data_IF_250139697548
#
_entry.id   IF_250139697548
#
_cell.length_a   1.000
_cell.length_b   1.000
_cell.length_c   1.000
_cell.angle_alpha   90.00
_cell.angle_beta   90.00
_cell.angle_gamma   90.00
#
_symmetry.space_group_name_H-M   'P 1'
#
loop_
_entity.id
_entity.type
_entity.pdbx_description
1 polymer ?
#
# COMPACT_ATOMS: atom_id res chain seq x y z
N UNK A 1 9.10 -23.14 -17.32
CA UNK A 1 7.82 -22.70 -17.05
C UNK A 1 7.15 -21.61 -17.83
N UNK A 2 5.76 -21.44 -17.90
CA UNK A 2 5.47 -20.31 -19.04
C UNK A 2 5.90 -19.03 -18.26
N UNK A 3 6.16 -18.41 -19.70
CA UNK A 3 6.69 -16.81 -20.20
C UNK A 3 4.74 -16.29 -20.20
N UNK A 4 4.10 -17.12 -20.02
CA UNK A 4 2.59 -16.48 -20.34
C UNK A 4 2.67 -15.34 -18.76
N UNK A 5 2.95 -15.95 -18.10
CA UNK A 5 2.79 -14.77 -16.53
C UNK A 5 3.70 -13.72 -16.84
N UNK A 6 4.66 -13.60 -17.77
CA UNK A 6 5.51 -12.49 -18.01
C UNK A 6 5.39 -12.04 -19.35
N UNK A 7 3.94 -11.95 -20.17
CA UNK A 7 3.44 -11.71 -21.25
C UNK A 7 2.74 -10.52 -20.91
N UNK A 8 2.61 -8.93 -20.27
CA UNK A 8 1.33 -8.00 -20.07
C UNK A 8 1.32 -7.53 -21.45
N UNK A 9 1.40 -8.00 -22.37
CA UNK A 9 0.96 -7.29 -24.06
C UNK A 9 -0.28 -7.59 -24.55
N UNK A 10 -1.13 -8.76 -23.50
CA UNK A 10 -2.89 -9.02 -23.98
C UNK A 10 -3.25 -7.89 -23.69
N UNK A 11 -3.51 -7.00 -24.12
CA UNK A 11 -4.70 -5.83 -24.32
C UNK A 11 -4.37 -4.48 -23.87
N UNK A 12 -5.08 -3.64 -24.44
CA UNK A 12 -4.51 -1.77 -24.67
C UNK A 12 -4.34 -1.15 -23.60
N UNK A 13 -3.19 -0.47 -23.18
CA UNK A 13 -3.07 0.60 -22.45
C UNK A 13 -2.60 0.68 -20.47
N UNK A 14 -2.54 -0.39 -20.48
CA UNK A 14 -1.96 -0.74 -19.39
C UNK A 14 -1.04 -1.96 -18.50
N UNK A 15 0.30 -2.07 -18.29
CA UNK A 15 0.85 -3.48 -18.25
C UNK A 15 0.74 -3.63 -17.11
N UNK A 16 -0.28 -4.88 -16.79
CA UNK A 16 -0.54 -5.19 -15.33
C UNK A 16 0.82 -5.83 -15.13
N UNK A 17 1.53 -5.54 -13.66
CA UNK A 17 3.03 -5.93 -13.32
C UNK A 17 2.31 -6.88 -11.89
N UNK A 18 2.91 -7.84 -11.56
CA UNK A 18 3.32 -8.60 -10.35
C UNK A 18 3.70 -7.24 -9.16
N UNK A 19 4.23 -6.54 -9.43
CA UNK A 19 4.21 -4.71 -8.21
C UNK A 19 2.98 -4.57 -8.31
N UNK A 20 1.86 -4.58 -9.12
CA UNK A 20 0.73 -3.95 -8.98
C UNK A 20 -0.38 -5.07 -8.18
N UNK A 21 0.05 -6.62 -8.10
CA UNK A 21 -0.30 -7.71 -7.40
C UNK A 21 0.00 -7.22 -5.69
N UNK A 22 1.34 -6.56 -5.46
CA UNK A 22 1.87 -6.70 -4.60
C UNK A 22 1.80 -5.06 -3.82
N UNK A 23 1.28 -3.80 -4.79
CA UNK A 23 0.84 -2.71 -3.89
C UNK A 23 -1.07 -3.07 -3.68
N UNK A 24 -1.22 -3.58 -4.48
CA UNK A 24 -2.94 -3.84 -4.11
C UNK A 24 -3.13 -4.79 -2.45
N UNK A 25 -2.19 -5.71 -2.22
CA UNK A 25 -1.94 -6.35 -1.05
C UNK A 25 -1.68 -5.19 0.13
N UNK A 26 -0.23 -4.54 0.09
CA UNK A 26 -0.13 -3.81 1.16
C UNK A 26 -1.34 -3.06 1.03
N UNK A 27 -1.82 -2.36 0.32
CA UNK A 27 -3.23 -1.67 0.83
C UNK A 27 -4.10 -2.13 1.40
N UNK A 28 -4.49 -3.68 0.87
CA UNK A 28 -5.46 -4.37 1.50
C UNK A 28 -5.07 -4.76 3.28
N UNK A 29 -3.68 -5.12 3.17
CA UNK A 29 -2.86 -5.28 4.35
C UNK A 29 -3.05 -3.76 5.57
N UNK A 30 -2.88 -2.79 5.36
CA UNK A 30 -2.97 -1.51 5.58
C UNK A 30 -4.55 -0.98 6.07
N UNK A 31 -5.86 -1.65 5.18
CA UNK A 31 -7.02 -1.27 5.12
C UNK A 31 -7.22 -2.41 6.34
N UNK A 32 -6.91 -3.92 6.64
CA UNK A 32 -7.60 -4.35 7.75
C UNK A 32 -6.76 -4.14 9.02
N UNK A 33 -5.36 -3.57 9.07
CA UNK A 33 -4.58 -2.85 10.19
C UNK A 33 -5.47 -1.99 10.62
N UNK A 34 -6.21 -0.76 9.97
CA UNK A 34 -6.90 0.74 10.60
C UNK A 34 -8.39 -0.38 11.01
N UNK A 35 -8.83 -0.89 10.39
CA UNK A 35 -9.70 -1.13 10.83
C UNK A 35 -10.24 -3.06 11.28
N UNK A 36 -9.25 -2.87 12.08
CA UNK A 36 -9.32 -4.07 13.10
C UNK A 36 -9.86 -3.69 14.14
N UNK A 37 -10.52 -4.30 14.62
CA UNK A 37 -11.53 -3.98 15.85
C UNK A 37 -10.88 -5.14 17.13
N UNK A 38 -9.94 -4.46 17.61
CA UNK A 38 -9.37 -4.72 18.57
C UNK A 38 -10.51 -5.96 19.41
N UNK A 39 -10.30 -6.80 20.00
CA UNK A 39 -11.55 -7.47 20.54
C UNK A 39 -12.71 -6.72 21.38
N UNK A 40 -13.94 -7.54 21.71
CA UNK A 40 -14.82 -6.91 22.23
C UNK A 40 -14.72 -6.71 23.74
N UNK A 41 -13.41 -6.75 23.99
CA UNK A 41 -13.09 -6.56 25.19
C UNK A 41 -12.19 -5.09 25.58
N UNK A 42 -11.88 -4.53 23.94
CA UNK A 42 -10.98 -3.23 24.14
C UNK A 42 -12.31 -2.12 24.29
N UNK A 43 -13.02 -1.82 24.83
CA UNK A 43 -13.34 -0.55 25.23
C UNK A 43 -12.70 0.65 24.50
N UNK A 44 -13.85 1.82 24.00
CA UNK A 44 -13.41 2.51 22.84
C UNK A 44 -12.20 3.91 23.47
N UNK A 45 -11.22 4.27 23.60
CA UNK A 45 -10.35 5.30 23.09
C UNK A 45 -9.91 5.14 21.56
N UNK A 46 -11.33 5.26 20.73
CA UNK A 46 -11.07 5.01 19.41
C UNK A 46 -10.70 6.66 19.04
N UNK A 47 -9.05 6.64 18.97
CA UNK A 47 -8.01 7.98 18.55
C UNK A 47 -8.95 8.82 17.94
N UNK A 48 -9.27 10.07 17.67
CA UNK A 48 -9.60 10.46 16.68
C UNK A 48 -8.95 10.30 15.44
N UNK A 49 -7.69 10.25 15.96
CA UNK A 49 -6.62 10.32 14.49
C UNK A 49 -7.10 8.64 13.65
N UNK A 50 -7.52 7.61 14.17
CA UNK A 50 -7.91 6.51 13.66
C UNK A 50 -9.06 6.74 12.89
N UNK A 51 -9.91 7.38 13.18
CA UNK A 51 -11.32 7.61 13.03
C UNK A 51 -11.15 8.47 11.35
N UNK A 52 -10.01 9.50 11.59
CA UNK A 52 -9.50 10.22 10.15
C UNK A 52 -8.63 9.20 9.09
N UNK A 53 -8.26 8.37 9.96
CA UNK A 53 -7.21 7.43 9.01
C UNK A 53 -8.78 6.67 8.24
N UNK A 54 -9.27 6.11 9.12
CA UNK A 54 -10.35 5.04 8.22
C UNK A 54 -11.68 6.03 7.29
N UNK A 55 -11.92 7.19 8.03
CA UNK A 55 -12.52 8.05 6.78
C UNK A 55 -11.73 8.36 5.40
N UNK A 56 -10.07 8.68 5.83
CA UNK A 56 -9.55 8.82 4.39
C UNK A 56 -8.79 7.93 3.40
N UNK A 57 -8.93 6.68 3.96
CA UNK A 57 -8.92 5.08 3.14
C UNK A 57 -10.42 4.82 2.80
N UNK A 58 -11.58 5.25 2.83
CA UNK A 58 -12.43 5.37 2.47
C UNK A 58 -12.85 6.40 1.35
N UNK A 59 -12.49 7.40 0.99
CA UNK A 59 -12.66 7.93 0.38
C UNK A 59 -11.97 8.30 -1.47
N UNK A 60 -11.52 9.02 -2.16
CA UNK A 60 -11.06 8.21 -3.39
C UNK A 60 -9.67 7.81 -3.17
N UNK A 61 -8.86 7.23 -4.51
CA UNK A 61 -7.41 6.95 -5.02
C UNK A 61 -6.81 7.91 -4.26
N UNK A 62 -7.08 9.25 -4.55
CA UNK A 62 -5.66 9.89 -4.24
C UNK A 62 -5.48 9.91 -2.94
N UNK A 63 -6.48 9.82 -1.77
CA UNK A 63 -6.36 10.29 -0.19
C UNK A 63 -6.09 8.99 0.08
N UNK A 64 -6.23 7.82 -0.13
CA UNK A 64 -5.89 6.21 -0.16
C UNK A 64 -4.62 6.52 0.02
N UNK A 65 -3.90 6.92 -1.44
CA UNK A 65 -2.21 6.56 -1.13
C UNK A 65 -1.64 7.91 -0.54
N UNK A 66 -2.02 8.73 0.01
CA UNK A 66 -1.80 9.60 0.95
C UNK A 66 -2.23 9.52 2.03
N UNK A 67 -2.75 8.40 2.38
CA UNK A 67 -3.17 8.27 4.29
C UNK A 67 -2.16 6.95 4.50
N UNK A 68 -2.49 6.03 3.52
CA UNK A 68 -1.30 5.00 2.85
C UNK A 68 0.07 5.68 3.84
N UNK A 69 0.76 6.44 3.02
CA UNK A 69 1.76 7.24 2.80
C UNK A 69 2.22 7.72 4.25
N UNK A 70 0.71 8.71 4.81
CA UNK A 70 1.12 8.61 6.14
C UNK A 70 1.67 7.69 7.43
N UNK A 71 0.71 6.36 7.25
CA UNK A 71 0.50 5.22 8.21
C UNK A 71 2.15 4.17 7.94
N UNK A 72 2.71 4.65 6.95
CA UNK A 72 4.27 3.60 6.53
C UNK A 72 5.53 5.06 7.08
N UNK A 73 5.04 6.22 6.90
CA UNK A 73 6.30 7.14 7.05
C UNK A 73 6.30 7.95 8.35
N UNK A 74 5.16 8.29 8.84
CA UNK A 74 4.63 8.77 9.99
C UNK A 74 5.24 7.88 11.47
N UNK A 75 5.73 8.60 12.72
CA UNK A 75 5.52 8.54 14.12
C UNK A 75 4.49 8.28 14.09
N UNK A 76 3.92 6.26 14.43
CA UNK A 76 2.47 6.33 15.00
C UNK A 76 2.23 6.45 16.50
N UNK A 77 2.04 7.26 16.63
CA UNK A 77 2.02 7.05 18.42
C UNK A 77 0.89 5.93 19.09
N UNK A 78 1.07 5.01 19.62
CA UNK A 78 0.34 4.55 20.48
C UNK A 78 -1.13 5.41 20.90
N UNK A 79 -1.31 5.95 21.50
CA UNK A 79 -2.24 6.87 21.78
C UNK A 79 -3.18 7.50 20.91
N UNK A 80 -2.47 8.26 19.97
CA UNK A 80 -2.96 9.04 18.91
C UNK A 80 -3.74 7.21 17.72
N UNK A 81 -3.04 6.36 17.61
CA UNK A 81 -3.55 5.80 16.31
C UNK A 81 -3.54 4.22 17.07
N UNK A 82 -3.68 3.92 17.92
CA UNK A 82 -4.21 2.75 18.49
C UNK A 82 -2.89 1.88 18.92
N UNK A 83 -2.85 0.92 19.76
CA UNK A 83 -1.93 -0.06 19.79
C UNK A 83 -1.15 -1.03 18.14
N UNK A 84 -2.14 -1.56 17.67
CA UNK A 84 -2.22 -2.06 16.45
C UNK A 84 -1.34 -1.44 15.07
N UNK A 85 -1.99 -0.39 15.08
CA UNK A 85 -1.42 0.35 13.76
C UNK A 85 0.10 1.39 14.33
N UNK A 86 0.43 1.55 15.52
CA UNK A 86 1.87 2.18 16.12
C UNK A 86 2.69 0.65 15.60
N UNK A 87 1.78 -0.66 16.75
CA UNK A 87 2.98 -1.92 16.22
C UNK A 87 3.86 -2.08 14.36
N UNK A 88 1.99 -1.89 13.77
CA UNK A 88 2.53 -2.31 12.58
C UNK A 88 3.14 -1.05 11.65
N UNK A 89 3.23 -0.05 11.93
CA UNK A 89 4.16 0.96 11.35
C UNK A 89 5.56 0.93 10.71
N UNK A 90 6.23 0.34 11.54
CA UNK A 90 7.71 0.02 10.92
C UNK A 90 7.84 -1.01 9.91
N UNK A 91 6.78 -2.27 9.62
CA UNK A 91 6.32 -3.02 8.85
C UNK A 91 6.44 -2.42 7.88
N UNK A 92 4.92 -1.65 7.56
CA UNK A 92 4.29 -1.08 6.74
C UNK A 92 5.68 -0.09 5.76
N UNK A 93 6.27 0.58 6.55
CA UNK A 93 7.60 1.80 6.63
C UNK A 93 8.26 0.62 5.33
N UNK A 94 9.03 -0.19 5.99
CA UNK A 94 10.00 -1.45 5.11
C UNK A 94 9.16 -2.34 3.78
N UNK A 95 8.03 -1.99 3.98
CA UNK A 95 7.46 -2.62 2.77
C UNK A 95 7.50 -1.60 1.58
N UNK A 96 6.74 -0.60 2.17
CA UNK A 96 6.48 1.17 0.95
C UNK A 96 8.17 1.02 0.19
N UNK A 97 8.67 1.21 1.07
CA UNK A 97 10.49 0.91 0.62
C UNK A 97 10.74 0.05 -0.18
N UNK A 98 10.69 -1.24 0.39
CA UNK A 98 10.88 -2.50 -0.99
C UNK A 98 9.85 -2.42 -2.07
N UNK A 99 8.54 -1.92 -2.19
CA UNK A 99 7.39 -1.73 -3.18
C UNK A 99 8.58 -0.61 -4.35
N UNK A 100 8.88 0.66 -3.81
CA UNK A 100 9.91 1.69 -4.30
C UNK A 100 11.12 1.06 -4.72
N UNK A 101 11.76 0.58 -4.21
CA UNK A 101 12.87 -0.01 -4.37
C UNK A 101 12.77 -0.76 -5.89
N UNK A 102 11.31 -1.87 -5.64
CA UNK A 102 11.04 -2.84 -6.80
C UNK A 102 10.52 -2.23 -7.85
N UNK A 103 10.03 -1.31 -7.67
CA UNK A 103 9.48 -0.42 -9.04
C UNK A 103 10.67 -0.25 -9.86
N UNK A 104 11.54 0.96 -9.07
CA UNK A 104 12.37 1.27 -9.33
C UNK A 104 13.13 0.27 -10.42
N UNK A 105 13.23 -0.64 -10.22
CA UNK A 105 14.29 -1.64 -11.14
C UNK A 105 12.90 -2.29 -11.92
N UNK A 106 12.19 -2.33 -12.08
CA UNK A 106 10.97 -2.54 -12.76
C UNK A 106 11.08 -2.12 -13.73
N UNK A 107 10.89 -0.64 -13.48
CA UNK A 107 10.52 0.32 -14.79
C UNK A 107 12.19 0.99 -15.87
N UNK A 108 13.33 0.16 -15.31
CA UNK A 108 14.74 0.03 -15.98
C UNK A 108 14.67 -1.40 -16.71
N UNK A 109 13.84 -2.33 -16.19
CA UNK A 109 13.88 -3.47 -16.87
C UNK A 109 12.97 -3.56 -18.27
N UNK A 110 11.98 -2.68 -18.04
CA UNK A 110 11.03 -2.60 -18.77
C UNK A 110 11.21 -1.41 -20.31
N UNK A 111 12.06 -0.63 -19.55
CA UNK A 111 12.98 0.84 -20.50
C UNK A 111 13.88 0.01 -21.30
N UNK A 112 14.02 -0.76 -20.67
CA UNK A 112 15.52 -1.75 -21.68
C UNK A 112 15.12 -3.00 -22.46
N UNK A 113 13.83 -2.87 -22.27
CA UNK A 113 13.37 -3.92 -23.47
C UNK A 113 12.37 -3.06 -24.25
N UNK A 114 12.64 -1.67 -24.50
CA UNK A 114 11.78 -0.77 -25.51
C UNK A 114 10.42 -0.23 -25.01
N UNK A 115 10.39 -0.37 -23.62
CA UNK A 115 8.86 0.04 -23.37
C UNK A 115 9.14 1.46 -22.57
N UNK A 116 7.64 1.83 -22.71
CA UNK A 116 7.60 3.18 -22.52
C UNK A 116 7.10 3.22 -20.52
N UNK A 117 7.78 3.99 -20.15
CA UNK A 117 7.71 4.09 -18.75
C UNK A 117 6.20 4.89 -17.98
N UNK A 118 5.89 5.32 -18.98
CA UNK A 118 4.35 5.76 -18.61
C UNK A 118 3.55 4.80 -19.29
N UNK A 119 3.65 3.72 -19.53
CA UNK A 119 2.63 2.28 -19.61
C UNK A 119 2.56 1.87 -18.10
N UNK A 120 2.91 2.56 -17.00
CA UNK A 120 3.34 1.63 -16.14
C UNK A 120 2.45 2.43 -14.86
N UNK A 121 1.63 2.49 -13.58
CA UNK A 121 0.96 2.91 -12.78
C UNK A 121 1.76 2.72 -11.21
#
# INVERSE_FOLDING_TARGET
MSNQLLDPFRGKGHIHSPLDDYRSLFYVAQWACVFHELSLEDKPSDPDHIRDLRADLSRHYKTRSYTTHIVATAGMEKYEYGPWVAKSASFFSAWDYSLNLTRAKWIRIAESKGHNKKTFR
#
